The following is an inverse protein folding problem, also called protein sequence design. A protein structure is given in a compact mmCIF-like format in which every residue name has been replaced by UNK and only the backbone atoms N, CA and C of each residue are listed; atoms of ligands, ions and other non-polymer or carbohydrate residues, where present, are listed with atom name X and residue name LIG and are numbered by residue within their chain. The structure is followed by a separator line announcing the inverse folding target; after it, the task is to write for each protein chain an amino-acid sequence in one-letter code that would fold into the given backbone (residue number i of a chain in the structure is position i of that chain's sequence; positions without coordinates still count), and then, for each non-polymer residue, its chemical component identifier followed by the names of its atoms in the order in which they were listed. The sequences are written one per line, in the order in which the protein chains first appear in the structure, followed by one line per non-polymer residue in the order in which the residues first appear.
data_IF_970282617076
#
_entry.id   IF_970282617076
#
_cell.length_a   1.000
_cell.length_b   1.000
_cell.length_c   1.000
_cell.angle_alpha   90.00
_cell.angle_beta   90.00
_cell.angle_gamma   90.00
#
_symmetry.space_group_name_H-M   'P 1'
#
loop_
_entity.id
_entity.type
_entity.pdbx_description
1 polymer ?
#
# COMPACT_ATOMS: atom_id res chain seq x y z
N UNK A 1 -11.16 -14.75 29.57
CA UNK A 1 -12.46 -13.25 29.60
C UNK A 1 -13.78 -13.67 28.79
N UNK A 2 -14.79 -13.54 29.14
CA UNK A 2 -15.94 -13.23 28.79
C UNK A 2 -16.04 -11.97 27.81
N UNK A 3 -16.41 -12.22 26.39
CA UNK A 3 -16.51 -11.36 25.28
C UNK A 3 -17.77 -10.83 25.85
N UNK A 4 -17.85 -9.33 25.52
CA UNK A 4 -19.19 -8.92 25.58
C UNK A 4 -19.87 -8.68 24.44
N UNK A 5 -21.68 -8.76 24.53
CA UNK A 5 -22.18 -8.82 23.11
C UNK A 5 -21.89 -8.09 21.85
N UNK A 6 -21.29 -6.71 22.56
CA UNK A 6 -20.86 -6.16 21.25
C UNK A 6 -19.81 -6.56 20.37
N UNK A 7 -18.62 -6.95 20.97
CA UNK A 7 -17.42 -7.38 20.68
C UNK A 7 -17.69 -8.65 19.77
N UNK A 8 -18.67 -9.42 20.50
CA UNK A 8 -18.93 -10.81 19.21
C UNK A 8 -19.47 -10.11 18.26
N UNK A 9 -20.27 -9.11 18.11
CA UNK A 9 -21.35 -8.41 17.24
C UNK A 9 -19.90 -7.90 15.94
N UNK A 10 -19.05 -6.84 16.57
CA UNK A 10 -17.98 -6.61 16.04
C UNK A 10 -16.78 -7.06 15.30
N UNK A 11 -16.86 -8.79 15.93
CA UNK A 11 -15.62 -9.60 15.24
C UNK A 11 -16.10 -10.26 14.11
N UNK A 12 -17.58 -10.05 14.06
CA UNK A 12 -18.62 -10.69 12.39
C UNK A 12 -18.72 -9.64 11.66
N UNK A 13 -18.38 -8.44 11.46
CA UNK A 13 -18.14 -7.43 10.79
C UNK A 13 -16.79 -7.58 9.77
N UNK A 14 -17.65 -7.88 8.46
CA UNK A 14 -16.21 -7.95 7.50
C UNK A 14 -15.88 -6.65 6.75
N UNK A 15 -15.54 -6.22 6.85
CA UNK A 15 -14.47 -5.08 6.45
C UNK A 15 -15.09 -4.99 4.57
N UNK A 16 -15.32 -3.67 4.38
CA UNK A 16 -15.64 -3.52 2.66
C UNK A 16 -14.19 -3.44 1.75
N UNK A 17 -13.14 -4.54 1.20
CA UNK A 17 -12.38 -4.73 0.75
C UNK A 17 -12.37 -3.73 -1.11
N UNK A 18 -11.53 -3.28 -1.35
CA UNK A 18 -11.45 -3.23 -3.13
C UNK A 18 -11.43 -4.00 -3.77
N UNK A 19 -12.25 -3.64 -4.93
CA UNK A 19 -12.09 -4.66 -5.88
C UNK A 19 -11.07 -5.38 -6.12
N UNK A 20 -9.92 -4.30 -6.28
CA UNK A 20 -8.65 -4.94 -6.92
C UNK A 20 -7.50 -5.80 -5.47
N UNK A 21 -8.22 -5.78 -4.52
CA UNK A 21 -8.00 -6.81 -3.92
C UNK A 21 -8.37 -8.02 -3.31
N UNK A 22 -9.94 -8.50 -4.27
CA UNK A 22 -10.64 -9.82 -4.30
C UNK A 22 -10.59 -10.85 -5.01
N UNK A 23 -9.12 -11.30 -5.38
CA UNK A 23 -8.86 -12.14 -5.98
C UNK A 23 -7.56 -12.18 -6.45
N UNK A 24 -7.10 -13.45 -7.86
CA UNK A 24 -5.29 -13.02 -8.36
C UNK A 24 -5.15 -11.79 -8.74
N UNK A 25 -4.04 -10.86 -8.25
CA UNK A 25 -3.90 -9.28 -8.09
C UNK A 25 -2.93 -9.78 -9.70
N UNK A 26 -3.04 -8.60 -10.72
CA UNK A 26 -2.11 -8.29 -11.67
C UNK A 26 -1.41 -7.07 -11.36
N UNK A 27 0.15 -6.95 -11.14
CA UNK A 27 0.68 -5.91 -11.06
C UNK A 27 0.84 -5.02 -12.41
N UNK A 28 0.79 -4.02 -12.25
CA UNK A 28 0.78 -2.91 -13.75
C UNK A 28 1.52 -1.96 -12.75
N UNK A 29 3.18 -1.82 -13.27
CA UNK A 29 4.17 -1.00 -13.07
C UNK A 29 3.72 0.28 -14.08
N UNK A 30 3.67 1.47 -13.23
CA UNK A 30 3.57 2.50 -14.09
C UNK A 30 4.76 3.46 -14.12
N UNK A 31 4.47 4.72 -14.13
CA UNK A 31 5.96 5.57 -14.28
C UNK A 31 6.57 5.66 -13.35
N UNK A 32 7.85 5.92 -13.31
CA UNK A 32 9.03 6.13 -12.41
C UNK A 32 8.75 7.27 -12.15
N UNK A 33 8.75 6.94 -10.44
CA UNK A 33 8.73 8.43 -9.51
C UNK A 33 9.93 9.68 -9.82
N UNK A 34 9.38 10.78 -9.20
CA UNK A 34 10.85 11.47 -9.00
C UNK A 34 10.44 12.34 -7.73
N UNK A 35 11.89 12.87 -6.88
CA UNK A 35 11.79 13.62 -6.37
C UNK A 35 11.56 14.77 -6.29
N UNK A 36 10.55 15.73 -5.77
CA UNK A 36 10.03 17.33 -5.73
C UNK A 36 11.15 18.08 -5.90
N UNK A 37 12.46 17.85 -5.34
CA UNK A 37 13.41 19.06 -5.65
C UNK A 37 15.29 17.97 -5.18
N UNK A 38 16.02 18.91 -5.36
CA UNK A 38 17.06 18.49 -5.67
C UNK A 38 17.68 16.70 -5.73
N UNK A 39 17.12 16.36 -7.36
CA UNK A 39 16.92 15.23 -7.93
C UNK A 39 18.28 14.01 -7.58
N UNK A 40 19.85 15.15 -8.11
CA UNK A 40 20.69 14.70 -8.19
C UNK A 40 21.25 14.24 -6.92
N UNK A 41 21.03 15.08 -5.85
CA UNK A 41 21.50 14.64 -4.59
C UNK A 41 20.72 13.40 -3.57
N UNK A 42 19.51 13.58 -3.95
CA UNK A 42 18.59 12.69 -3.38
C UNK A 42 18.84 10.84 -4.08
N UNK A 43 19.17 11.42 -5.68
CA UNK A 43 19.35 9.89 -6.40
C UNK A 43 20.95 9.24 -5.91
N UNK A 44 21.57 10.16 -5.16
CA UNK A 44 22.79 9.62 -4.56
C UNK A 44 22.82 8.76 -3.30
N UNK A 45 22.07 9.87 -2.52
CA UNK A 45 21.50 8.94 -1.33
C UNK A 45 20.86 8.04 -1.61
N UNK A 46 19.91 7.61 -2.46
CA UNK A 46 19.01 6.24 -2.40
C UNK A 46 19.27 5.39 -3.52
N UNK A 47 20.83 5.45 -3.73
CA UNK A 47 20.90 4.50 -4.87
C UNK A 47 20.09 3.15 -5.49
N UNK A 48 19.39 2.69 -4.58
CA UNK A 48 18.79 1.16 -4.67
C UNK A 48 17.80 1.51 -5.27
N UNK A 49 16.69 2.65 -4.34
CA UNK A 49 15.28 3.03 -4.40
C UNK A 49 14.46 4.42 -5.06
N UNK A 50 15.66 5.22 -5.28
CA UNK A 50 15.67 6.40 -6.32
C UNK A 50 14.99 6.12 -7.47
N UNK A 51 13.68 6.38 -7.61
CA UNK A 51 12.89 6.18 -9.34
C UNK A 51 11.80 5.00 -8.93
N UNK A 52 11.71 4.40 -8.21
CA UNK A 52 10.64 2.79 -8.37
C UNK A 52 9.47 3.21 -8.96
N UNK A 53 8.80 2.37 -10.17
CA UNK A 53 7.37 2.81 -10.90
C UNK A 53 6.23 3.16 -9.45
N UNK A 54 5.34 3.47 -9.96
CA UNK A 54 4.07 3.37 -9.46
C UNK A 54 3.61 2.22 -9.54
N UNK A 55 2.80 1.49 -8.27
CA UNK A 55 2.40 0.40 -8.45
C UNK A 55 0.29 0.33 -8.34
#
# INVERSE_FOLDING_TARGET
MKKSALQIARATYQPKLPKALKGPMALQEGAPTQSVADQAEIQKLFPNTYGMPVL
#
